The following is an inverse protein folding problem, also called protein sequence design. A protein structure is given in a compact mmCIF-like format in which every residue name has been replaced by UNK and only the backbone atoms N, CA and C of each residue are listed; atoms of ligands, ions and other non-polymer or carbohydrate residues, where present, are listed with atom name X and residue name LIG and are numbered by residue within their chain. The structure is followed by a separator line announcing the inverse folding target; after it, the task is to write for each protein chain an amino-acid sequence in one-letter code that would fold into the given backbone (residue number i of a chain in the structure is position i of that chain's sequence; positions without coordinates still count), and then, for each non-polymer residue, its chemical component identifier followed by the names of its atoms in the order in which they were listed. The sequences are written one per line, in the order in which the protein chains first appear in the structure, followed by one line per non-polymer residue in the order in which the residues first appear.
data_IF_192199786143
#
_entry.id   IF_192199786143
#
_cell.length_a   1.000
_cell.length_b   1.000
_cell.length_c   1.000
_cell.angle_alpha   90.00
_cell.angle_beta   90.00
_cell.angle_gamma   90.00
#
_symmetry.space_group_name_H-M   'P 1'
#
loop_
_entity.id
_entity.type
_entity.pdbx_description
1 polymer ?
#
# COMPACT_ATOMS: atom_id res chain seq x y z
N UNK A 1 -2.85 16.34 -22.33
CA UNK A 1 -3.51 15.33 -21.00
C UNK A 1 -2.91 15.63 -19.66
N UNK A 2 -3.68 15.49 -18.70
CA UNK A 2 -3.45 15.71 -17.49
C UNK A 2 -2.57 14.24 -17.01
N UNK A 3 -1.01 14.46 -16.72
CA UNK A 3 -0.57 13.13 -16.17
C UNK A 3 -1.42 12.51 -14.80
N UNK A 4 -1.62 11.49 -14.32
CA UNK A 4 -2.43 11.12 -13.63
C UNK A 4 -1.14 9.80 -12.77
N UNK A 5 -1.09 10.26 -11.63
CA UNK A 5 0.13 9.21 -10.69
C UNK A 5 -0.53 8.53 -10.08
N UNK A 6 -0.63 7.21 -10.46
CA UNK A 6 -1.32 6.40 -9.48
C UNK A 6 -0.25 5.44 -8.96
N UNK A 7 -0.85 4.87 -7.60
CA UNK A 7 0.02 4.69 -6.26
C UNK A 7 -1.01 2.66 -5.90
N UNK A 8 0.19 1.98 -6.19
CA UNK A 8 -0.12 0.58 -5.66
C UNK A 8 1.09 0.59 -4.47
N UNK A 9 0.34 0.46 -3.20
CA UNK A 9 0.90 0.41 -1.89
C UNK A 9 -0.17 -0.85 -0.91
N UNK A 10 1.31 -1.25 -0.09
CA UNK A 10 0.69 -2.37 1.08
C UNK A 10 1.17 -1.93 2.44
N UNK A 11 -0.28 -1.87 3.45
CA UNK A 11 -0.62 -1.73 4.33
C UNK A 11 -0.42 -3.04 5.69
N UNK A 12 0.37 -2.57 6.33
CA UNK A 12 0.19 -3.61 7.86
C UNK A 12 -0.19 -3.17 8.87
N UNK A 13 -0.51 -4.19 9.90
CA UNK A 13 -0.80 -3.63 11.23
C UNK A 13 0.17 -4.00 12.44
N UNK A 14 1.30 -4.29 11.69
CA UNK A 14 2.38 -4.42 12.58
C UNK A 14 3.48 -5.52 11.07
N UNK A 15 5.13 -5.64 11.83
CA UNK A 15 5.92 -6.04 11.19
C UNK A 15 5.62 -7.10 10.70
N UNK A 16 5.81 -7.82 9.38
CA UNK A 16 5.30 -9.19 8.85
C UNK A 16 3.68 -9.89 9.34
N UNK A 17 3.03 -8.94 9.68
CA UNK A 17 1.34 -9.02 10.16
C UNK A 17 1.01 -9.09 9.00
N UNK A 18 -0.80 -9.06 8.79
CA UNK A 18 -1.08 -8.66 7.80
C UNK A 18 -1.15 -7.89 6.60
N UNK A 19 -1.41 -8.03 5.52
CA UNK A 19 -0.78 -7.51 4.40
C UNK A 19 -2.12 -7.35 3.91
N UNK A 20 -2.22 -5.84 3.56
CA UNK A 20 -3.28 -5.59 2.63
C UNK A 20 -2.52 -4.78 1.32
N UNK A 21 -3.13 -4.72 0.00
CA UNK A 21 -2.99 -4.40 -0.82
C UNK A 21 -3.74 -3.44 -1.61
N UNK A 22 -3.50 -2.69 -2.32
CA UNK A 22 -4.70 -1.41 -2.92
C UNK A 22 -3.62 -0.45 -3.78
N UNK A 23 -4.55 -0.34 -4.70
CA UNK A 23 -4.11 0.89 -5.54
C UNK A 23 -4.77 1.92 -5.34
N UNK A 24 -4.62 3.44 -5.31
CA UNK A 24 -5.58 4.56 -5.63
C UNK A 24 -4.77 5.91 -6.37
N UNK A 25 -5.04 6.75 -6.82
CA UNK A 25 -4.68 7.75 -7.54
C UNK A 25 -4.80 9.17 -6.71
N UNK A 26 -4.89 8.55 -5.34
CA UNK A 26 -4.56 10.02 -3.88
C UNK A 26 -4.10 8.98 -2.91
N UNK A 27 -3.26 8.34 -2.86
CA UNK A 27 -2.35 8.06 -1.86
C UNK A 27 -2.44 8.70 -0.07
N UNK A 28 -1.94 9.99 0.51
CA UNK A 28 -2.37 10.66 1.14
C UNK A 28 -3.69 10.58 1.66
N UNK A 29 -5.04 11.01 0.89
CA UNK A 29 -6.10 10.87 1.40
C UNK A 29 -6.94 8.90 1.38
N UNK A 30 -6.24 8.71 0.97
CA UNK A 30 -6.62 6.59 1.11
C UNK A 30 -6.15 6.52 2.39
N UNK A 31 -4.73 6.87 2.59
CA UNK A 31 -4.26 6.62 3.83
C UNK A 31 -5.25 7.05 5.32
N UNK A 32 -5.53 8.40 5.10
CA UNK A 32 -6.48 8.95 5.62
C UNK A 32 -7.86 8.51 6.36
N UNK A 33 -8.70 7.69 5.08
CA UNK A 33 -10.11 6.86 5.25
C UNK A 33 -9.36 5.58 5.98
N UNK A 34 -7.94 5.24 5.65
CA UNK A 34 -7.83 3.44 6.28
C UNK A 34 -7.45 4.13 7.74
N UNK A 35 -7.02 5.23 8.37
CA UNK A 35 -6.50 6.17 9.58
C UNK A 35 -7.69 5.66 10.77
N UNK A 36 -8.96 6.34 9.62
CA UNK A 36 -10.13 6.88 10.02
C UNK A 36 -11.25 5.71 10.54
N UNK A 37 -10.78 4.34 9.55
CA UNK A 37 -11.69 3.21 9.68
C UNK A 37 -12.98 3.16 8.38
N UNK A 38 -12.85 4.70 7.67
CA UNK A 38 -13.46 4.69 6.59
C UNK A 38 -13.87 3.92 5.26
N UNK A 39 -12.12 3.66 5.21
CA UNK A 39 -12.12 2.56 4.08
C UNK A 39 -12.15 0.88 4.46
N UNK A 40 -11.57 0.29 3.83
CA UNK A 40 -12.35 -1.83 3.63
C UNK A 40 -12.44 -1.84 4.73
N UNK A 41 -13.48 -2.57 4.35
CA UNK A 41 -13.98 -3.23 5.99
C UNK A 41 -12.89 -4.47 6.66
N UNK A 42 -11.66 -5.13 5.14
CA UNK A 42 -10.29 -5.97 6.16
C UNK A 42 -9.68 -5.33 6.32
N UNK A 43 -9.22 -3.84 6.10
CA UNK A 43 -8.45 -3.13 6.89
C UNK A 43 -8.76 -2.53 8.22
N UNK A 44 -9.84 -2.45 8.59
CA UNK A 44 -10.90 -1.66 9.79
C UNK A 44 -10.95 -2.95 10.65
N UNK A 45 -11.31 -4.56 9.89
CA UNK A 45 -11.03 -5.28 10.77
C UNK A 45 -9.62 -5.94 11.56
N UNK A 46 -8.76 -5.71 10.82
CA UNK A 46 -7.14 -5.99 11.10
C UNK A 46 -6.24 -4.84 11.36
N UNK A 47 -6.84 -4.08 11.33
CA UNK A 47 -6.09 -2.71 12.06
C UNK A 47 -4.95 -2.28 10.68
N UNK A 48 -5.04 -2.36 9.54
CA UNK A 48 -3.90 -2.46 8.62
C UNK A 48 -4.06 -1.09 8.60
N UNK A 49 -3.19 -0.07 9.02
CA UNK A 49 -3.35 1.81 8.96
C UNK A 49 -1.89 1.81 8.08
N UNK A 50 -0.62 1.11 9.01
CA UNK A 50 0.83 1.03 8.69
C UNK A 50 1.16 1.37 7.28
N UNK A 51 1.63 1.85 6.25
CA UNK A 51 2.15 2.36 5.01
C UNK A 51 3.80 1.76 5.10
N UNK A 52 4.15 0.62 5.08
CA UNK A 52 5.22 -0.25 4.55
C UNK A 52 5.66 -0.26 3.17
N UNK A 53 4.76 -0.10 2.36
CA UNK A 53 5.69 0.01 0.91
C UNK A 53 4.70 0.62 -0.08
N UNK A 54 5.55 1.24 -1.12
CA UNK A 54 4.18 1.72 -2.11
C UNK A 54 5.43 1.97 -3.34
N UNK A 55 4.68 2.15 -4.28
CA UNK A 55 5.44 2.38 -6.09
C UNK A 55 4.24 3.23 -6.69
N UNK A 56 4.62 4.03 -7.76
CA UNK A 56 3.97 5.08 -8.68
C UNK A 56 4.12 4.12 -9.92
N UNK A 57 3.28 4.73 -10.61
CA UNK A 57 2.49 4.34 -11.85
C UNK A 57 1.78 5.75 -12.65
N UNK A 58 2.31 5.66 -14.20
CA UNK A 58 1.38 6.79 -15.17
C UNK A 58 0.27 6.35 -15.76
N UNK A 59 0.26 4.99 -15.85
CA UNK A 59 -1.10 4.00 -16.58
C UNK A 59 -1.44 3.31 -15.16
N UNK A 60 -2.86 3.93 -15.30
CA UNK A 60 -3.99 2.92 -14.31
C UNK A 60 -3.96 1.65 -14.81
N UNK A 61 -3.75 0.87 -15.93
CA UNK A 61 -3.66 -0.76 -16.12
C UNK A 61 -2.32 -0.78 -15.89
N UNK A 62 -1.58 -0.56 -15.85
CA UNK A 62 -0.12 -0.99 -15.15
C UNK A 62 -0.18 -1.72 -13.95
N UNK A 63 -0.66 -0.29 -12.85
CA UNK A 63 -0.92 0.08 -11.87
C UNK A 63 -2.00 -1.14 -11.04
N UNK A 64 -2.86 -1.65 -11.72
CA UNK A 64 -4.18 -2.42 -11.58
C UNK A 64 -3.42 -3.90 -11.84
N UNK A 65 -2.59 -4.16 -12.99
CA UNK A 65 -1.89 -5.36 -12.78
C UNK A 65 -1.03 -5.72 -12.31
N UNK A 66 -0.33 -5.07 -11.77
CA UNK A 66 0.91 -4.83 -10.48
C UNK A 66 -0.03 -5.26 -9.52
N UNK A 67 -1.43 -4.41 -8.75
CA UNK A 67 -1.87 -4.89 -7.81
C UNK A 67 -2.59 -5.97 -7.79
N UNK A 68 -2.84 -6.90 -9.04
CA UNK A 68 -3.04 -8.47 -8.88
C UNK A 68 -1.91 -9.27 -8.95
N UNK A 69 -1.03 -9.01 -9.16
CA UNK A 69 0.44 -9.67 -9.74
C UNK A 69 0.60 -9.75 -7.58
N UNK A 70 0.80 -8.71 -7.18
CA UNK A 70 1.06 -8.44 -5.59
C UNK A 70 0.08 -9.33 -5.23
N UNK A 71 -1.28 -9.20 -5.04
CA UNK A 71 -2.23 -10.30 -4.83
C UNK A 71 -2.15 -11.44 -4.91
N UNK A 72 -1.70 -11.79 -5.83
CA UNK A 72 -1.48 -13.47 -6.25
C UNK A 72 -0.24 -14.00 -5.73
N UNK A 73 0.74 -13.25 -5.67
CA UNK A 73 2.64 -13.56 -5.06
C UNK A 73 2.32 -14.32 -3.47
N UNK A 74 3.36 -15.01 -3.31
CA UNK A 74 3.80 -15.84 -2.38
C UNK A 74 3.81 -14.71 -1.46
N UNK A 75 3.64 -15.13 0.25
CA UNK A 75 4.24 -14.36 1.54
C UNK A 75 5.08 -14.22 1.29
N UNK A 76 6.24 -15.00 1.05
CA UNK A 76 7.92 -14.44 1.35
C UNK A 76 8.28 -13.56 0.34
N UNK A 77 7.89 -13.21 -1.16
CA UNK A 77 7.79 -12.51 -2.21
C UNK A 77 7.85 -10.90 -1.54
N UNK A 78 6.38 -11.05 -0.79
CA UNK A 78 5.68 -9.56 -0.60
C UNK A 78 6.47 -9.22 0.78
N UNK A 79 7.19 -10.19 1.44
CA UNK A 79 8.08 -9.88 2.51
C UNK A 79 9.74 -9.04 1.93
N UNK A 80 10.19 -10.03 0.99
CA UNK A 80 11.41 -9.42 0.34
C UNK A 80 11.20 -8.55 -0.54
N UNK A 81 10.46 -8.01 -0.58
CA UNK A 81 9.93 -6.80 -0.95
C UNK A 81 9.68 -5.31 -0.99
N UNK A 82 8.62 -5.84 0.37
CA UNK A 82 8.86 -4.79 1.68
C UNK A 82 10.32 -4.53 1.60
N UNK A 83 11.05 -5.47 2.33
CA UNK A 83 12.19 -5.49 3.15
C UNK A 83 13.08 -4.78 2.36
N UNK A 84 13.40 -4.78 1.09
CA UNK A 84 14.17 -4.45 0.32
C UNK A 84 14.16 -2.79 -0.16
N UNK A 85 13.02 -2.13 0.36
CA UNK A 85 13.03 -1.15 0.10
C UNK A 85 12.50 -0.68 1.84
N UNK A 86 12.28 -0.96 2.50
CA UNK A 86 11.92 -0.88 3.66
C UNK A 86 12.28 -1.60 5.36
N UNK A 87 13.48 -2.17 5.04
CA UNK A 87 13.48 -3.22 6.51
C UNK A 87 13.36 -2.80 7.51
N UNK A 88 13.35 -1.94 7.84
CA UNK A 88 13.08 -1.57 9.23
C UNK A 88 11.34 -1.70 9.78
N UNK A 89 10.43 -2.08 8.37
CA UNK A 89 9.41 -2.05 8.82
C UNK A 89 8.81 -0.43 9.29
N UNK A 90 9.40 0.80 8.97
CA UNK A 90 8.96 1.82 9.24
C UNK A 90 7.09 2.12 9.07
N UNK A 91 6.64 3.05 9.51
CA UNK A 91 5.42 3.95 8.73
C UNK A 91 6.17 5.14 7.64
N UNK A 92 5.87 4.86 6.65
CA UNK A 92 6.09 5.89 5.58
C UNK A 92 5.03 6.79 5.44
N UNK A 93 3.97 6.85 6.49
CA UNK A 93 2.82 7.68 6.04
C UNK A 93 3.42 8.85 6.37
N UNK A 94 4.43 9.18 6.92
CA UNK A 94 5.18 10.49 7.07
C UNK A 94 5.63 11.32 6.14
N UNK A 95 6.25 10.22 5.15
CA UNK A 95 6.78 10.24 4.09
C UNK A 95 6.06 11.12 2.87
N UNK A 96 4.92 10.51 2.65
CA UNK A 96 3.62 10.69 1.90
C UNK A 96 3.03 11.67 2.14
N UNK A 97 2.85 12.30 3.06
CA UNK A 97 1.85 13.51 3.73
C UNK A 97 2.85 14.76 3.84
N UNK A 98 4.06 14.70 3.01
CA UNK A 98 4.82 16.45 2.60
C UNK A 98 4.50 16.30 1.36
#
# INVERSE_FOLDING_TARGET
MREHIYYVYILTNRPNGTLYIGITNNLPRRLFEHRQGTASRFTRRYNCTHLVWYETHTDVTEAILREKRLKKWRRAWKVELIEGMNPCWHDLNATVAM
#
